data_IF_431119527779
#
_entry.id   IF_431119527779
#
_cell.length_a   1.000
_cell.length_b   1.000
_cell.length_c   1.000
_cell.angle_alpha   90.00
_cell.angle_beta   90.00
_cell.angle_gamma   90.00
#
_symmetry.space_group_name_H-M   'P 1'
#
loop_
_entity.id
_entity.type
_entity.pdbx_description
1 polymer ?
#
# COMPACT_ATOMS: atom_id res chain seq x y z
N UNK A 1 -31.03 -3.45 8.37
CA UNK A 1 -29.98 -2.28 7.92
C UNK A 1 -28.58 -3.01 7.06
N UNK A 2 -29.16 -3.33 5.91
CA UNK A 2 -27.92 -3.60 5.15
C UNK A 2 -26.89 -2.82 4.62
N UNK A 3 -26.04 -2.83 5.80
CA UNK A 3 -24.42 -2.03 5.22
C UNK A 3 -24.42 -2.71 4.14
N UNK A 4 -24.93 -1.88 2.80
CA UNK A 4 -23.68 -2.38 1.32
C UNK A 4 -22.28 -2.06 1.86
N UNK A 5 -21.26 -3.10 2.23
CA UNK A 5 -20.09 -3.29 2.22
C UNK A 5 -19.41 -3.10 0.63
N UNK A 6 -19.10 -1.75 0.72
CA UNK A 6 -18.29 -1.47 -0.23
C UNK A 6 -17.30 -2.37 -1.12
N UNK A 7 -17.96 -3.12 -2.54
CA UNK A 7 -17.20 -3.96 -2.90
C UNK A 7 -15.57 -4.63 -2.97
N UNK A 8 -15.15 -3.32 -2.91
CA UNK A 8 -13.79 -2.55 -2.98
C UNK A 8 -13.07 -3.00 -1.58
N UNK A 9 -14.22 -3.21 -0.38
CA UNK A 9 -13.51 -3.17 1.13
C UNK A 9 -13.55 -5.56 1.59
N UNK A 10 -14.38 -6.03 0.31
CA UNK A 10 -14.28 -7.73 0.11
C UNK A 10 -13.11 -8.14 0.61
N UNK A 11 -11.80 -7.48 0.25
CA UNK A 11 -10.51 -8.41 0.75
C UNK A 11 -10.04 -7.97 1.90
N UNK A 12 -10.50 -7.16 2.87
CA UNK A 12 -10.27 -6.54 3.95
C UNK A 12 -11.05 -7.07 4.94
N UNK A 13 -12.71 -7.71 5.06
CA UNK A 13 -13.39 -8.17 5.66
C UNK A 13 -13.00 -8.59 6.99
N UNK A 14 -12.03 -9.53 7.33
CA UNK A 14 -10.52 -10.01 8.56
C UNK A 14 -9.87 -9.36 8.92
N UNK A 15 -9.35 -8.41 8.59
CA UNK A 15 -8.93 -7.19 8.64
C UNK A 15 -8.53 -6.63 10.03
N UNK A 16 -7.86 -7.15 10.58
CA UNK A 16 -7.06 -6.75 11.85
C UNK A 16 -7.10 -5.55 12.70
N UNK A 17 -6.88 -4.62 12.14
CA UNK A 17 -6.51 -2.93 12.13
C UNK A 17 -4.74 -2.90 12.04
N UNK A 18 -4.21 -4.15 12.09
CA UNK A 18 -2.53 -3.71 11.65
C UNK A 18 -2.34 -4.33 10.65
N UNK A 19 -1.21 -3.51 10.08
CA UNK A 19 -0.15 -3.88 8.89
C UNK A 19 1.12 -3.74 9.00
N UNK A 20 2.02 -4.37 8.16
CA UNK A 20 3.20 -4.16 8.47
C UNK A 20 3.99 -3.03 7.16
N UNK A 21 4.49 -2.28 7.86
CA UNK A 21 5.28 -0.71 6.50
C UNK A 21 5.86 -1.26 5.69
N UNK A 22 5.75 -0.51 4.59
CA UNK A 22 6.97 -0.93 3.18
C UNK A 22 7.25 0.54 3.06
N UNK A 23 8.42 1.18 3.75
CA UNK A 23 8.37 2.71 3.61
C UNK A 23 9.91 2.72 2.12
N UNK A 24 9.40 3.01 1.58
CA UNK A 24 9.93 3.73 -0.05
C UNK A 24 9.83 5.00 -0.20
N UNK A 25 11.10 5.52 -1.07
CA UNK A 25 11.24 6.95 -0.95
C UNK A 25 10.52 7.48 -2.07
N UNK A 26 10.07 7.00 -2.81
CA UNK A 26 10.24 7.31 -4.60
C UNK A 26 8.74 6.45 -4.87
N UNK A 27 7.74 5.36 -4.65
CA UNK A 27 6.84 4.47 -5.07
C UNK A 27 5.75 4.70 -4.12
N UNK A 28 4.37 5.66 -4.57
CA UNK A 28 2.71 5.66 -4.24
C UNK A 28 2.06 4.11 -4.99
N UNK A 29 1.43 3.53 -4.06
CA UNK A 29 1.04 2.26 -4.44
C UNK A 29 -0.44 2.93 -4.28
N UNK A 30 -1.22 2.94 -5.28
CA UNK A 30 -2.83 3.21 -5.56
C UNK A 30 -3.96 1.55 -5.48
N UNK A 31 -5.33 2.20 -5.17
CA UNK A 31 -5.95 0.91 -4.96
C UNK A 31 -6.38 0.28 -6.65
N UNK A 32 -6.44 -0.37 -7.27
CA UNK A 32 -6.47 -1.13 -8.05
C UNK A 32 -5.23 -1.60 -8.98
N UNK A 33 -3.82 -1.04 -8.53
CA UNK A 33 -3.09 -1.09 -9.45
C UNK A 33 -2.61 -2.28 -8.42
N UNK A 34 -1.75 -3.02 -10.01
CA UNK A 34 -1.03 -4.25 -9.43
C UNK A 34 0.75 -3.40 -9.59
N UNK A 35 1.56 -3.53 -8.67
CA UNK A 35 2.89 -2.95 -8.44
C UNK A 35 3.93 -4.27 -8.55
N UNK A 36 5.12 -4.45 -8.87
CA UNK A 36 5.80 -5.43 -9.09
C UNK A 36 7.23 -4.73 -8.36
N UNK A 37 7.41 -6.05 -7.47
CA UNK A 37 8.39 -5.39 -6.41
C UNK A 37 9.64 -6.77 -5.96
N UNK A 38 10.93 -5.71 -6.06
CA UNK A 38 12.21 -6.77 -5.65
C UNK A 38 12.36 -6.63 -4.54
N UNK A 39 12.14 -7.84 -3.19
CA UNK A 39 12.39 -7.60 -2.25
C UNK A 39 13.89 -8.09 -1.82
N UNK A 40 14.87 -7.35 -1.20
CA UNK A 40 16.31 -8.03 -1.34
C UNK A 40 16.91 -8.10 0.29
N UNK A 41 16.46 -7.01 0.80
CA UNK A 41 16.92 -6.55 2.30
C UNK A 41 16.10 -7.25 3.59
N UNK A 42 17.36 -7.64 3.93
CA UNK A 42 16.56 -8.74 5.24
C UNK A 42 15.22 -8.23 6.15
N UNK A 43 14.67 -6.97 6.76
CA UNK A 43 14.02 -6.92 7.10
C UNK A 43 12.69 -6.65 6.65
N UNK A 44 12.68 -6.42 4.81
CA UNK A 44 11.90 -6.65 4.33
C UNK A 44 11.51 -8.69 3.84
N UNK A 45 12.09 -8.78 3.71
CA UNK A 45 12.44 -10.55 3.59
C UNK A 45 11.89 -11.02 4.53
N UNK A 46 11.85 -10.68 5.87
CA UNK A 46 11.29 -11.35 7.07
C UNK A 46 9.69 -10.71 6.64
N UNK A 47 9.72 -9.36 6.58
CA UNK A 47 8.12 -9.09 6.16
C UNK A 47 7.29 -9.80 5.41
N UNK A 48 7.83 -10.31 4.46
CA UNK A 48 7.28 -10.83 3.30
C UNK A 48 6.76 -12.09 3.87
N UNK A 49 8.06 -12.65 4.45
CA UNK A 49 7.71 -14.34 4.69
C UNK A 49 6.32 -14.36 5.73
N UNK A 50 6.31 -13.20 6.74
CA UNK A 50 5.79 -13.39 8.31
C UNK A 50 4.10 -12.99 7.01
N UNK A 51 4.19 -12.01 5.97
CA UNK A 51 3.00 -12.19 5.39
C UNK A 51 2.19 -12.87 4.71
N UNK A 52 3.61 -13.49 4.09
CA UNK A 52 2.95 -14.83 3.30
C UNK A 52 2.29 -16.00 4.12
N UNK A 53 2.79 -16.27 5.24
CA UNK A 53 1.99 -16.80 6.64
C UNK A 53 1.06 -16.71 7.16
N UNK A 54 0.42 -15.23 7.00
CA UNK A 54 -0.59 -14.55 7.37
C UNK A 54 -1.53 -14.10 6.68
N UNK A 55 -2.08 -13.04 6.58
CA UNK A 55 -2.97 -12.64 5.47
C UNK A 55 -2.49 -12.05 4.15
N UNK A 56 -1.56 -11.72 3.71
CA UNK A 56 -0.77 -11.92 2.70
C UNK A 56 -0.80 -9.92 2.59
N UNK A 57 -0.67 -9.25 3.39
CA UNK A 57 -0.89 -7.73 3.59
C UNK A 57 0.01 -7.19 3.53
N UNK A 58 0.21 -5.95 3.51
CA UNK A 58 1.21 -4.89 3.41
C UNK A 58 0.98 -3.62 3.06
N UNK A 59 1.21 -2.90 3.62
CA UNK A 59 1.50 -1.55 3.24
C UNK A 59 2.58 -0.67 2.73
N UNK A 60 2.29 0.13 1.46
CA UNK A 60 3.42 0.98 0.79
C UNK A 60 2.98 2.72 1.53
N UNK A 61 4.33 2.70 1.76
CA UNK A 61 4.20 4.04 3.40
C UNK A 61 5.16 5.00 2.50
N UNK A 62 5.61 6.02 1.66
CA UNK A 62 6.03 6.98 1.17
C UNK A 62 6.99 7.74 2.40
N UNK A 63 8.02 8.00 1.86
CA UNK A 63 9.25 8.24 2.89
C UNK A 63 9.02 10.26 2.53
N UNK A 64 8.96 10.28 3.74
CA UNK A 64 9.09 12.38 3.66
C UNK A 64 10.66 12.86 3.54
N UNK A 65 10.66 13.23 2.13
CA UNK A 65 11.57 13.81 1.71
C UNK A 65 12.52 14.83 2.70
N UNK A 66 11.68 16.10 3.34
CA UNK A 66 12.12 16.92 3.68
C UNK A 66 12.30 17.11 5.25
N UNK A 67 13.13 15.46 5.68
CA UNK A 67 13.18 15.79 7.46
C UNK A 67 14.46 15.74 7.70
N UNK A 68 15.26 16.68 8.46
CA UNK A 68 16.08 16.65 9.40
C UNK A 68 16.67 14.93 9.24
N UNK A 69 17.66 14.05 9.51
CA UNK A 69 17.57 12.90 10.01
C UNK A 69 17.79 12.97 11.63
N UNK A 70 17.12 12.86 12.31
CA UNK A 70 17.57 12.68 13.91
C UNK A 70 18.64 11.23 13.95
N UNK A 71 19.25 11.90 14.54
CA UNK A 71 20.26 10.08 14.60
C UNK A 71 19.69 9.54 15.65
N UNK A 72 19.69 7.99 15.72
CA UNK A 72 18.44 7.37 16.20
C UNK A 72 16.96 6.79 16.13
N UNK A 73 16.75 7.94 15.34
CA UNK A 73 15.62 7.74 14.99
C UNK A 73 15.33 7.26 13.92
N UNK A 74 14.11 6.41 13.36
CA UNK A 74 13.45 6.02 12.71
C UNK A 74 12.82 7.46 11.24
N UNK A 75 12.85 6.88 9.95
CA UNK A 75 12.61 7.94 8.59
C UNK A 75 11.10 8.11 9.19
N UNK A 76 11.05 9.24 8.60
CA UNK A 76 9.35 10.03 9.08
C UNK A 76 8.68 9.23 7.85
N UNK A 77 7.26 9.07 7.50
CA UNK A 77 6.88 8.57 6.73
C UNK A 77 5.01 9.15 6.39
N UNK A 78 4.70 8.90 5.07
CA UNK A 78 3.53 10.22 5.26
C UNK A 78 2.31 9.50 6.04
N UNK A 79 1.46 9.98 6.62
CA UNK A 79 0.52 9.14 7.35
C UNK A 79 -0.63 8.69 6.41
N UNK A 80 -0.85 8.96 5.63
CA UNK A 80 -1.84 8.05 4.34
C UNK A 80 -0.80 7.16 3.45
N UNK A 81 -1.55 5.91 3.89
CA UNK A 81 -0.74 4.72 3.19
C UNK A 81 -1.33 3.76 2.26
N UNK A 82 -1.17 2.85 1.33
CA UNK A 82 -2.14 1.72 0.62
C UNK A 82 -1.55 0.63 1.03
N UNK A 83 -2.71 -0.21 1.30
CA UNK A 83 -2.66 -1.18 2.11
C UNK A 83 -2.52 -2.76 0.32
N UNK A 84 -1.87 -3.23 0.13
CA UNK A 84 -1.54 -3.97 -0.77
C UNK A 84 -1.45 -5.73 -0.60
N UNK A 85 -2.50 -6.51 -1.27
CA UNK A 85 -1.98 -7.71 -1.02
C UNK A 85 -0.89 -8.66 -2.10
N UNK A 86 -0.10 -9.33 -1.87
CA UNK A 86 0.35 -10.10 -2.35
C UNK A 86 -0.13 -10.99 -2.94
N UNK A 87 -0.72 -10.74 -4.14
CA UNK A 87 -1.27 -11.94 -4.96
C UNK A 87 -0.51 -12.82 -6.01
N UNK A 88 0.74 -12.36 -5.90
CA UNK A 88 1.81 -13.30 -6.59
C UNK A 88 3.36 -13.23 -6.06
N UNK A 89 3.89 -14.60 -5.60
CA UNK A 89 5.42 -14.53 -5.07
C UNK A 89 6.17 -15.41 -5.70
N UNK A 90 7.42 -15.30 -6.29
CA UNK A 90 8.17 -15.80 -6.72
C UNK A 90 9.52 -15.88 -5.22
N UNK A 91 10.05 -16.83 -4.79
CA UNK A 91 11.06 -16.84 -3.72
C UNK A 91 12.51 -17.40 -4.54
N UNK A 92 13.37 -16.81 -4.42
CA UNK A 92 14.19 -16.86 -5.63
C UNK A 92 15.13 -17.60 -4.74
N UNK A 93 16.49 -18.58 -4.93
CA UNK A 93 17.41 -19.36 -4.69
C UNK A 93 18.30 -18.75 -2.97
N UNK A 94 18.38 -17.62 -3.34
CA UNK A 94 19.09 -16.83 -2.28
C UNK A 94 17.66 -15.77 -1.15
N UNK A 95 16.98 -16.31 -1.31
CA UNK A 95 16.09 -15.75 -0.26
C UNK A 95 15.39 -14.50 -0.74
N UNK A 96 15.61 -14.05 -1.73
CA UNK A 96 15.23 -12.46 -2.18
C UNK A 96 13.59 -13.34 -2.83
N UNK A 97 12.82 -11.85 -3.03
CA UNK A 97 11.40 -12.52 -3.66
C UNK A 97 11.14 -11.46 -4.88
N UNK A 98 10.98 -11.98 -5.83
CA UNK A 98 9.86 -11.14 -6.86
C UNK A 98 8.13 -10.95 -6.26
N UNK A 99 8.18 -9.80 -6.03
CA UNK A 99 6.64 -9.77 -5.74
C UNK A 99 5.13 -9.06 -6.61
N UNK A 100 4.25 -9.65 -6.99
CA UNK A 100 3.10 -8.59 -7.48
C UNK A 100 2.52 -8.27 -6.38
N UNK A 101 2.28 -7.42 -5.83
CA UNK A 101 1.55 -6.42 -5.01
C UNK A 101 0.15 -5.69 -5.74
N UNK A 102 -0.87 -5.98 -4.94
CA UNK A 102 -2.05 -5.32 -5.93
C UNK A 102 -2.77 -4.74 -4.42
N UNK A 103 -2.64 -3.36 -4.77
CA UNK A 103 -3.09 -2.32 -4.03
C UNK A 103 -4.94 -2.56 -3.86
N UNK A 104 -5.30 -2.67 -2.19
CA UNK A 104 -6.51 -2.95 -1.58
C UNK A 104 -7.18 -1.53 -1.80
N UNK A 105 -6.83 -0.92 -0.34
CA UNK A 105 -7.43 0.13 0.12
C UNK A 105 -6.23 1.30 0.80
N UNK A 106 -6.38 2.26 0.57
CA UNK A 106 -5.98 3.70 1.16
C UNK A 106 -6.21 3.36 2.82
N UNK A 107 -5.51 3.79 3.42
CA UNK A 107 -5.57 3.62 5.27
C UNK A 107 -4.87 5.08 5.15
N UNK A 108 -4.68 5.51 6.89
CA UNK A 108 -4.60 6.20 7.77
C UNK A 108 -4.00 5.61 8.89
N UNK A 109 -2.10 5.86 9.18
CA UNK A 109 -2.37 5.53 10.14
C UNK A 109 -2.56 6.10 11.71
N UNK A 110 -2.82 5.28 12.37
CA UNK A 110 -2.99 5.89 13.80
C UNK A 110 -2.13 6.17 14.56
N UNK A 111 -1.27 4.80 14.92
CA UNK A 111 0.23 4.72 15.72
C UNK A 111 0.75 3.88 14.63
N UNK A 112 2.23 4.34 14.99
CA UNK A 112 3.32 2.57 15.04
C UNK A 112 3.16 2.32 16.44
N UNK A 113 3.57 0.56 16.20
CA UNK A 113 3.54 -0.43 16.76
C UNK A 113 5.02 -0.72 17.31
N UNK A 114 5.35 -0.73 18.74
CA UNK A 114 6.61 -1.24 19.02
C UNK A 114 7.24 -2.73 18.35
N UNK A 115 8.16 -2.87 17.90
CA UNK A 115 8.82 -3.39 17.03
C UNK A 115 8.47 -5.38 17.18
N UNK A 116 8.52 -5.46 18.34
CA UNK A 116 7.79 -6.86 19.02
C UNK A 116 9.39 -7.84 18.54
N UNK A 117 10.11 -7.54 18.11
CA UNK A 117 11.12 -8.43 17.77
C UNK A 117 11.32 -8.31 16.41
N UNK A 118 10.72 -7.89 15.34
CA UNK A 118 10.43 -7.78 14.13
C UNK A 118 11.28 -6.58 13.78
N UNK A 119 12.35 -7.24 12.64
CA UNK A 119 13.35 -6.01 11.60
C UNK A 119 12.34 -5.08 11.15
N UNK A 120 11.14 -5.02 10.77
CA UNK A 120 10.41 -3.83 10.08
C UNK A 120 9.52 -3.22 10.94
N UNK A 121 8.95 -2.42 10.14
CA UNK A 121 7.86 -1.16 11.06
C UNK A 121 6.58 -2.01 10.61
N UNK A 122 6.01 -1.85 11.99
CA UNK A 122 4.28 -2.33 11.95
C UNK A 122 3.48 -1.04 12.25
N UNK A 123 2.12 -0.90 11.92
CA UNK A 123 1.41 -0.05 12.50
C UNK A 123 -0.36 -0.15 12.52
N UNK A 124 -0.81 0.59 13.81
CA UNK A 124 -2.30 0.70 13.53
C UNK A 124 -3.31 1.54 12.40
N UNK A 125 -3.79 0.94 11.93
CA UNK A 125 -4.87 2.25 10.94
C UNK A 125 -6.08 1.90 10.78
N UNK A 126 -6.36 3.05 10.20
CA UNK A 126 -7.62 3.45 9.74
C UNK A 126 -8.10 3.12 8.76
N UNK A 127 -9.18 2.10 7.74
CA UNK A 127 -9.30 2.19 6.76
C UNK A 127 -9.85 3.67 5.86
N UNK A 128 -9.73 4.16 4.75
CA UNK A 128 -10.06 5.35 4.46
C UNK A 128 -10.74 5.07 3.09
N UNK A 129 -12.26 4.95 3.27
CA UNK A 129 -13.58 5.16 2.22
C UNK A 129 -12.82 5.50 0.82
N UNK A 130 -13.15 5.39 -0.30
CA UNK A 130 -12.99 6.63 -1.36
C UNK A 130 -14.56 7.10 -1.52
N UNK A 131 -14.70 8.39 -1.36
CA UNK A 131 -15.55 9.37 -1.64
C UNK A 131 -15.47 9.50 -3.15
N UNK A 132 -17.16 8.63 -3.84
CA UNK A 132 -17.28 8.86 -5.31
C UNK A 132 -17.74 10.32 -5.52
N UNK A 133 -17.47 10.40 -7.02
CA UNK A 133 -17.61 11.78 -7.56
C UNK A 133 -19.17 11.94 -7.63
N UNK A 134 -19.24 14.03 -6.77
CA UNK A 134 -20.63 14.66 -6.83
C UNK A 134 -21.62 14.10 -7.98
N UNK A 135 -21.41 13.63 -8.70
CA UNK A 135 -22.43 13.49 -9.67
C UNK A 135 -21.65 12.20 -10.91
N UNK A 136 -22.15 11.29 -11.74
CA UNK A 136 -21.94 10.61 -13.10
C UNK A 136 -21.30 11.66 -13.97
N UNK A 137 -21.58 12.79 -13.86
CA UNK A 137 -21.05 13.99 -14.97
C UNK A 137 -20.09 14.35 -15.22
N UNK A 138 -19.78 14.72 -13.57
CA UNK A 138 -18.42 15.24 -12.95
C UNK A 138 -17.79 13.99 -13.66
N UNK A 139 -17.54 12.62 -13.12
CA UNK A 139 -16.94 11.84 -13.18
C UNK A 139 -16.84 11.35 -14.80
N UNK A 140 -17.73 11.11 -15.54
CA UNK A 140 -17.49 11.11 -16.94
C UNK A 140 -16.74 12.01 -17.94
N UNK A 141 -16.78 13.52 -17.40
CA UNK A 141 -16.00 14.23 -17.65
C UNK A 141 -14.70 14.53 -17.79
N UNK A 142 -14.69 14.07 -16.26
CA UNK A 142 -13.20 14.08 -16.08
C UNK A 142 -12.25 12.78 -16.26
N UNK A 143 -13.10 12.40 -16.72
CA UNK A 143 -12.70 10.32 -17.10
C UNK A 143 -12.44 10.59 -18.51
N UNK A 144 -12.90 11.17 -19.72
CA UNK A 144 -13.04 11.83 -20.92
C UNK A 144 -11.89 12.82 -20.73
N UNK A 145 -11.50 13.91 -20.16
CA UNK A 145 -10.38 14.88 -20.24
C UNK A 145 -9.13 14.22 -19.61
N UNK A 146 -8.93 13.53 -18.81
CA UNK A 146 -7.72 12.25 -18.85
C UNK A 146 -7.42 11.15 -19.78
N UNK A 147 -8.56 10.38 -20.71
CA UNK A 147 -8.49 10.35 -21.70
C UNK A 147 -7.75 11.05 -22.54
N UNK A 148 -8.12 12.07 -22.99
CA UNK A 148 -7.34 12.72 -23.99
C UNK A 148 -6.33 13.02 -23.80
N UNK A 149 -5.60 13.40 -22.45
CA UNK A 149 -4.72 13.77 -21.84
C UNK A 149 -3.30 12.36 -22.41
N UNK A 150 -3.95 11.18 -21.95
CA UNK A 150 -3.24 9.94 -22.68
C UNK A 150 -3.25 9.72 -23.85
N UNK A 151 -3.99 9.99 -24.83
CA UNK A 151 -4.04 9.75 -26.20
C UNK A 151 -2.72 11.04 -26.27
N UNK A 152 -2.42 11.93 -26.07
CA UNK A 152 -1.85 13.44 -26.25
C UNK A 152 -0.22 12.93 -26.01
N UNK A 153 -0.11 11.97 -25.13
CA UNK A 153 1.11 11.81 -24.08
C UNK A 153 1.70 10.21 -25.00
N UNK A 154 0.72 9.38 -25.40
CA UNK A 154 1.01 8.16 -26.18
C UNK A 154 0.48 8.01 -27.67
N UNK A 155 -0.15 8.70 -27.96
CA UNK A 155 -0.57 8.85 -29.40
C UNK A 155 -0.29 9.54 -30.52
N UNK A 156 0.87 8.40 -30.99
CA UNK A 156 1.71 8.46 -32.06
C UNK A 156 0.86 9.00 -33.42
#
# INVERSE_FOLDING_TARGET
MDGLMNPENQGLADFSGEVSLFPLPNLVLFPHVVQPLHVFEPRYRQMVNDSLAGDRLLAMALLCQNGERIPGTLPRIHPVICIGRIFREENLPDGRFNLLLHGVSRARIINELPSGGKLYRRAGVELLDDVPAASKEIEDTLRAGLLQQVDTWFGS
#
